data_IF_692993809364
#
_entry.id   IF_692993809364
#
_cell.length_a   1.000
_cell.length_b   1.000
_cell.length_c   1.000
_cell.angle_alpha   90.00
_cell.angle_beta   90.00
_cell.angle_gamma   90.00
#
_symmetry.space_group_name_H-M   'P 1'
#
loop_
_entity.id
_entity.type
_entity.pdbx_description
1 polymer ?
#
# COMPACT_ATOMS: atom_id res chain seq x y z
N UNK A 1 10.62 6.12 15.70
CA UNK A 1 12.06 5.19 15.12
C UNK A 1 13.33 4.89 16.18
N UNK A 2 13.24 5.35 17.36
CA UNK A 2 14.61 4.54 18.11
C UNK A 2 14.82 3.48 18.53
N UNK A 3 13.50 2.84 18.68
CA UNK A 3 13.33 1.34 19.29
C UNK A 3 13.45 0.25 17.91
N UNK A 4 13.21 0.76 16.71
CA UNK A 4 13.02 0.09 15.53
C UNK A 4 15.03 0.29 15.05
N UNK A 5 15.31 1.14 15.12
CA UNK A 5 16.71 1.73 14.40
C UNK A 5 17.74 0.61 15.54
N UNK A 6 17.38 0.58 16.84
CA UNK A 6 17.78 -0.58 17.97
C UNK A 6 17.91 -1.92 17.25
N UNK A 7 17.25 -2.67 16.76
CA UNK A 7 17.23 -4.14 16.10
C UNK A 7 15.96 -3.96 15.06
N UNK A 8 16.84 -3.55 14.01
CA UNK A 8 15.54 -3.64 12.51
C UNK A 8 15.36 -4.88 11.92
N UNK A 9 16.32 -5.61 11.83
CA UNK A 9 16.41 -7.18 11.64
C UNK A 9 14.91 -7.69 12.33
N UNK A 10 14.47 -7.84 13.53
CA UNK A 10 13.42 -8.29 14.40
C UNK A 10 11.88 -7.71 14.32
N UNK A 11 11.74 -6.84 13.51
CA UNK A 11 10.49 -5.80 13.07
C UNK A 11 10.55 -6.12 11.45
N UNK A 12 9.55 -6.99 11.07
CA UNK A 12 8.39 -7.21 9.77
C UNK A 12 6.94 -6.28 9.55
N UNK A 13 7.75 -5.49 9.01
CA UNK A 13 6.01 -4.85 9.14
C UNK A 13 5.70 -4.54 7.31
N UNK A 14 4.57 -4.89 7.59
CA UNK A 14 4.15 -5.01 5.92
C UNK A 14 2.81 -4.03 5.46
N UNK A 15 2.70 -3.20 4.55
CA UNK A 15 1.50 -2.69 4.08
C UNK A 15 0.22 -3.24 3.90
N UNK A 16 0.47 -4.31 3.99
CA UNK A 16 -0.86 -5.43 4.12
C UNK A 16 -0.85 -6.98 3.57
N UNK A 17 -1.70 -7.74 3.50
CA UNK A 17 -2.11 -9.28 3.09
C UNK A 17 -3.31 -9.05 2.48
N UNK A 18 -4.19 -10.03 1.62
CA UNK A 18 -4.99 -10.32 1.11
C UNK A 18 -5.75 -10.99 2.20
N UNK A 19 -6.47 -10.54 2.63
CA UNK A 19 -7.64 -11.48 3.79
C UNK A 19 -8.73 -12.27 2.48
N UNK A 20 -9.36 -12.00 1.45
CA UNK A 20 -9.75 -12.24 0.76
C UNK A 20 -9.56 -11.76 -0.87
N UNK A 21 -10.12 -12.78 -1.42
CA UNK A 21 -9.59 -12.77 -3.04
C UNK A 21 -9.26 -11.42 -3.64
N UNK A 22 -10.72 -10.87 -3.70
CA UNK A 22 -10.55 -9.56 -4.18
C UNK A 22 -10.20 -8.06 -2.84
N UNK A 23 -8.71 -7.96 -2.93
CA UNK A 23 -8.68 -7.71 -1.48
C UNK A 23 -7.96 -6.05 -2.03
N UNK A 24 -8.47 -5.18 -1.80
CA UNK A 24 -8.13 -3.76 -2.16
C UNK A 24 -7.74 -2.91 -1.33
N UNK A 25 -6.07 -2.37 -1.83
CA UNK A 25 -5.74 -1.30 -0.65
C UNK A 25 -4.99 -0.41 -1.73
N UNK A 26 -4.64 0.89 -1.11
CA UNK A 26 -3.72 1.84 -1.81
C UNK A 26 -2.91 2.45 -0.47
N UNK A 27 -2.28 3.23 -1.10
CA UNK A 27 -1.29 3.77 -0.60
C UNK A 27 -0.59 4.88 -1.24
N UNK A 28 -1.20 6.49 -0.97
CA UNK A 28 -1.90 7.42 -1.66
C UNK A 28 -0.98 8.28 -1.23
N UNK A 29 0.26 9.42 -1.45
CA UNK A 29 0.74 10.96 -1.20
C UNK A 29 1.24 10.57 0.28
N UNK A 30 1.84 8.96 0.44
CA UNK A 30 1.78 8.72 1.77
C UNK A 30 3.11 8.82 2.11
N UNK A 31 3.41 8.97 3.70
CA UNK A 31 5.25 9.29 3.63
C UNK A 31 5.24 7.99 4.32
N UNK A 32 6.38 7.24 4.55
CA UNK A 32 6.76 5.66 4.53
C UNK A 32 8.00 6.09 5.14
N UNK A 33 8.06 5.22 6.22
CA UNK A 33 9.62 5.14 7.22
C UNK A 33 10.22 4.29 7.00
N UNK A 34 11.12 3.75 7.41
CA UNK A 34 12.04 2.79 7.15
C UNK A 34 11.28 1.06 8.08
N UNK A 35 10.46 1.29 8.63
CA UNK A 35 9.84 0.16 8.93
C UNK A 35 9.39 -0.46 8.42
N UNK A 36 8.92 -0.24 7.08
CA UNK A 36 8.32 -0.74 6.02
C UNK A 36 9.40 -2.12 5.67
N UNK A 37 8.54 -2.75 5.21
CA UNK A 37 9.67 -4.15 4.47
C UNK A 37 9.86 -3.64 3.03
N UNK A 38 11.03 -4.26 2.50
CA UNK A 38 11.22 -3.77 1.36
C UNK A 38 10.12 -4.38 0.06
N UNK A 39 9.81 -5.89 0.58
CA UNK A 39 8.34 -6.68 -0.46
C UNK A 39 7.22 -5.86 -0.45
N UNK A 40 7.11 -4.76 0.42
CA UNK A 40 5.93 -4.03 1.08
C UNK A 40 4.94 -4.58 1.38
N UNK A 41 4.53 -5.73 0.78
CA UNK A 41 2.75 -6.76 1.14
C UNK A 41 3.20 -8.20 1.21
N UNK A 42 2.54 -8.68 1.87
CA UNK A 42 2.76 -10.58 2.43
C UNK A 42 1.55 -10.99 1.64
N UNK A 43 2.38 -12.29 1.38
CA UNK A 43 1.16 -13.29 0.44
C UNK A 43 0.09 -13.21 1.91
N UNK A 44 -1.33 -14.00 1.78
CA UNK A 44 -2.26 -14.63 2.96
C UNK A 44 -1.38 -16.04 2.87
N UNK A 45 -1.63 -16.77 2.08
CA UNK A 45 -1.15 -18.12 1.60
C UNK A 45 -0.67 -18.55 0.44
N UNK A 46 0.42 -18.88 0.04
CA UNK A 46 0.59 -19.54 -1.03
C UNK A 46 0.35 -18.76 -2.08
N UNK A 47 -0.14 -18.99 -3.11
CA UNK A 47 -0.47 -17.87 -4.36
C UNK A 47 -2.18 -17.10 -4.49
N UNK A 48 -2.29 -17.49 -3.14
CA UNK A 48 -4.02 -17.56 -3.00
C UNK A 48 -4.32 -15.70 -3.54
N UNK A 49 -5.22 -15.04 -4.11
CA UNK A 49 -5.57 -14.00 -4.15
C UNK A 49 -4.37 -13.12 -5.29
N UNK A 50 -3.39 -13.14 -5.34
CA UNK A 50 -2.19 -12.91 -6.12
C UNK A 50 -2.53 -12.37 -7.10
N UNK A 51 -3.22 -12.75 -8.54
CA UNK A 51 -3.53 -12.59 -9.51
C UNK A 51 -5.11 -11.40 -9.68
N UNK A 52 -5.48 -11.79 -8.13
CA UNK A 52 -7.00 -11.09 -8.20
C UNK A 52 -7.45 -9.91 -7.59
N UNK A 53 -6.48 -9.76 -6.59
CA UNK A 53 -6.19 -8.71 -5.54
C UNK A 53 -5.92 -7.33 -6.35
N UNK A 54 -5.71 -6.38 -5.75
CA UNK A 54 -5.63 -4.63 -6.40
C UNK A 54 -4.84 -3.71 -4.65
N UNK A 55 -3.40 -4.37 -5.15
CA UNK A 55 -2.53 -3.53 -3.95
C UNK A 55 -1.79 -2.42 -4.50
N UNK A 56 -1.56 -1.35 -4.64
CA UNK A 56 -1.64 0.01 -5.23
C UNK A 56 -0.52 1.06 -4.69
N UNK A 57 0.22 1.48 -4.39
CA UNK A 57 1.47 2.59 -4.39
C UNK A 57 1.14 3.95 -5.86
N UNK A 58 1.12 4.75 -4.58
CA UNK A 58 1.32 6.24 -5.68
C UNK A 58 1.97 7.05 -4.66
N UNK A 59 2.93 7.78 -5.58
CA UNK A 59 3.39 9.40 -4.79
C UNK A 59 4.13 9.67 -3.63
N UNK A 60 3.92 8.30 -2.82
CA UNK A 60 4.66 8.23 -1.60
C UNK A 60 6.05 8.28 -1.43
N UNK A 61 6.50 9.30 -0.14
CA UNK A 61 7.77 9.53 0.03
C UNK A 61 8.28 8.67 1.38
N UNK A 62 9.77 9.01 1.39
CA UNK A 62 10.48 8.74 3.01
C UNK A 62 11.13 7.43 2.17
N UNK A 63 11.87 6.62 2.83
CA UNK A 63 12.88 5.90 3.16
C UNK A 63 11.91 4.29 2.73
N UNK A 64 11.18 4.25 3.20
CA UNK A 64 9.81 3.19 3.29
C UNK A 64 8.88 2.96 2.00
N UNK A 65 9.29 4.05 1.03
CA UNK A 65 8.95 3.67 -0.26
C UNK A 65 9.45 3.57 -1.43
N UNK A 66 10.45 3.08 -1.72
CA UNK A 66 10.91 2.01 -2.17
C UNK A 66 10.47 0.93 -3.30
N UNK A 67 10.00 0.94 -4.29
CA UNK A 67 9.34 0.04 -5.28
C UNK A 67 10.63 -0.87 -5.62
N UNK A 68 11.45 -0.68 -5.91
CA UNK A 68 12.81 -1.63 -6.38
C UNK A 68 12.23 -3.17 -6.32
N UNK A 69 12.30 -3.50 -4.80
CA UNK A 69 11.57 -4.45 -4.53
C UNK A 69 10.38 -5.06 -3.74
N UNK A 70 9.60 -4.45 -4.63
CA UNK A 70 8.20 -5.09 -4.38
C UNK A 70 7.95 -6.50 -5.22
N UNK A 71 7.09 -7.04 -4.43
CA UNK A 71 6.62 -7.86 -5.20
C UNK A 71 6.29 -8.15 -6.83
N UNK A 72 6.18 -8.78 -7.64
CA UNK A 72 5.72 -8.51 -9.06
C UNK A 72 4.18 -8.82 -9.25
N UNK A 73 3.82 -9.12 -8.09
CA UNK A 73 1.68 -9.54 -8.46
C UNK A 73 1.18 -7.55 -7.65
N UNK A 74 2.25 -6.43 -6.86
CA UNK A 74 1.61 -6.30 -6.54
C UNK A 74 1.77 -4.74 -7.78
N UNK A 75 0.76 -3.84 -7.49
CA UNK A 75 0.63 -3.16 -8.59
C UNK A 75 0.47 -1.62 -8.51
N UNK A 76 0.87 -0.84 -9.54
CA UNK A 76 1.46 0.46 -9.39
C UNK A 76 0.51 1.13 -9.49
N UNK A 77 -0.65 2.80 -8.99
CA UNK A 77 -1.29 3.02 -9.49
C UNK A 77 -1.23 3.95 -10.75
N UNK A 78 -1.55 3.88 -11.88
CA UNK A 78 -1.16 4.85 -13.17
C UNK A 78 -1.89 6.19 -12.62
N UNK A 79 -1.19 7.20 -12.96
CA UNK A 79 -1.40 8.56 -12.53
C UNK A 79 -2.63 9.39 -13.18
N UNK A 80 -3.42 8.62 -14.57
CA UNK A 80 -4.51 8.78 -14.66
C UNK A 80 -5.88 8.00 -13.83
N UNK A 81 -5.54 7.32 -12.85
CA UNK A 81 -6.16 6.39 -11.94
C UNK A 81 -6.43 7.01 -10.80
N UNK A 82 -5.34 7.72 -10.10
CA UNK A 82 -5.38 8.14 -8.91
C UNK A 82 -6.62 8.93 -8.67
N UNK A 83 -7.30 9.69 -8.87
CA UNK A 83 -8.22 10.63 -9.25
C UNK A 83 -9.18 9.49 -8.10
N UNK A 84 -9.52 7.86 -9.11
CA UNK A 84 -10.75 7.39 -8.97
C UNK A 84 -10.68 7.43 -7.00
N UNK A 85 -9.85 7.52 -6.66
CA UNK A 85 -9.66 7.32 -5.00
C UNK A 85 -9.59 8.30 -4.44
N UNK A 86 -9.69 9.58 -4.56
CA UNK A 86 -10.48 10.33 -4.17
C UNK A 86 -11.44 10.78 -3.13
N UNK A 87 -11.35 11.45 -2.24
CA UNK A 87 -12.99 11.59 -1.57
C UNK A 87 -13.88 11.59 -2.15
N UNK A 88 -14.08 12.75 -3.02
CA UNK A 88 -15.32 12.99 -4.57
C UNK A 88 -15.45 12.00 -4.74
N UNK A 89 -14.26 10.87 -5.41
CA UNK A 89 -14.82 10.09 -6.63
C UNK A 89 -15.19 8.74 -5.63
N UNK A 90 -14.56 7.96 -4.89
CA UNK A 90 -14.57 6.87 -4.45
C UNK A 90 -15.64 6.77 -3.47
N UNK A 91 -16.14 7.87 -2.34
CA UNK A 91 -17.09 7.98 -1.24
C UNK A 91 -17.99 8.77 -1.41
N UNK A 92 -17.96 9.56 -2.81
CA UNK A 92 -18.83 10.63 -3.39
C UNK A 92 -18.81 11.76 -2.46
N UNK A 93 -17.45 12.05 -1.85
CA UNK A 93 -17.31 13.27 -0.80
C UNK A 93 -18.50 14.49 -1.29
N UNK A 94 -18.91 14.78 -2.63
CA UNK A 94 -19.77 15.66 -2.75
C UNK A 94 -21.16 15.53 -2.15
N UNK A 95 -21.51 14.43 -1.97
CA UNK A 95 -23.16 14.31 -1.71
C UNK A 95 -23.25 14.60 -0.06
N UNK A 96 -22.29 14.28 0.73
CA UNK A 96 -22.37 14.74 2.28
C UNK A 96 -21.18 15.29 3.07
N UNK A 97 -20.04 15.77 2.32
CA UNK A 97 -19.45 16.65 3.06
C UNK A 97 -19.74 18.09 2.73
N UNK A 98 -20.22 18.97 3.93
CA UNK A 98 -20.91 20.24 3.75
C UNK A 98 -19.37 21.11 3.51
N UNK A 99 -19.75 21.79 3.08
CA UNK A 99 -18.61 23.12 2.07
C UNK A 99 -18.56 23.91 3.44
#
# INVERSE_FOLDING_TARGET
MRLYRSKPQVHKNYLGRPWKEYSRTVFINCSMEALITPQGWMPWSGDFALTTLYFGEFGNSGVGCDLSQRWNWTSKIPSQHVNTYSVQNFIQGDEWMST
#
